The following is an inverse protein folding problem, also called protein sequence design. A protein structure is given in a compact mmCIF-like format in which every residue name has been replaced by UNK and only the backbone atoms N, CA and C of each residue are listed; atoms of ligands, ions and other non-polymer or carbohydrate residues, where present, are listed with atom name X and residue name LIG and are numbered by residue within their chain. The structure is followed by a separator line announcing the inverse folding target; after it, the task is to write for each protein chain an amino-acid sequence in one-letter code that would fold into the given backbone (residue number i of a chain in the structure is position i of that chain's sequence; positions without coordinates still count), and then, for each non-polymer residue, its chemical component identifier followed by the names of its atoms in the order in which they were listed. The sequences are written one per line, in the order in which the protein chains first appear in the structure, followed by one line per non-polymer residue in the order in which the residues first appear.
data_IF_942693733802
#
_entry.id   IF_942693733802
#
_cell.length_a   1.000
_cell.length_b   1.000
_cell.length_c   1.000
_cell.angle_alpha   90.00
_cell.angle_beta   90.00
_cell.angle_gamma   90.00
#
_symmetry.space_group_name_H-M   'P 1'
#
loop_
_entity.id
_entity.type
_entity.pdbx_description
1 polymer ?
#
# COMPACT_ATOMS: atom_id res chain seq x y z
N UNK A 1 2.22 13.11 4.49
CA UNK A 1 3.23 14.55 4.65
C UNK A 1 4.23 15.15 3.54
N UNK A 2 4.08 16.14 3.21
CA UNK A 2 5.16 16.06 1.92
C UNK A 2 6.81 15.81 2.38
N UNK A 3 7.16 16.10 3.68
CA UNK A 3 7.89 15.29 5.07
C UNK A 3 8.42 13.92 4.40
N UNK A 4 7.39 13.20 4.61
CA UNK A 4 7.72 11.95 4.09
C UNK A 4 8.22 11.85 2.53
N UNK A 5 7.43 12.44 2.11
CA UNK A 5 7.80 12.53 0.29
C UNK A 5 9.29 12.48 0.53
N UNK A 6 9.49 13.92 0.69
CA UNK A 6 11.24 14.03 0.15
C UNK A 6 11.99 13.41 1.22
N UNK A 7 12.04 13.10 2.51
CA UNK A 7 12.99 12.00 2.96
C UNK A 7 12.22 10.21 3.43
N UNK A 8 11.80 10.20 2.89
CA UNK A 8 11.13 8.42 2.91
C UNK A 8 10.93 7.86 1.32
N UNK A 9 10.26 8.51 0.74
CA UNK A 9 9.69 7.98 -0.97
C UNK A 9 11.00 8.17 -1.79
N UNK A 10 10.96 9.83 -2.16
CA UNK A 10 12.23 10.16 -2.84
C UNK A 10 13.61 9.41 -2.97
N UNK A 11 14.19 9.21 -1.76
CA UNK A 11 15.78 8.76 -0.95
C UNK A 11 15.31 6.59 -1.85
N UNK A 12 14.44 6.57 -0.73
CA UNK A 12 14.10 5.10 -1.09
C UNK A 12 13.71 4.59 -2.50
N UNK A 13 13.07 5.60 -3.66
CA UNK A 13 13.14 5.53 -5.05
C UNK A 13 14.32 5.58 -6.00
N UNK A 14 14.86 6.88 -5.61
CA UNK A 14 16.49 6.79 -5.67
C UNK A 14 17.34 5.62 -5.64
N UNK A 15 17.68 5.10 -4.41
CA UNK A 15 18.00 3.54 -4.29
C UNK A 15 17.39 2.70 -5.07
N UNK A 16 16.09 2.42 -5.13
CA UNK A 16 15.71 1.00 -5.62
C UNK A 16 15.89 1.03 -7.56
N UNK A 17 15.71 2.30 -7.81
CA UNK A 17 15.93 2.85 -9.10
C UNK A 17 17.61 2.37 -9.93
N UNK A 18 18.54 2.57 -9.15
CA UNK A 18 20.13 2.15 -9.29
C UNK A 18 19.91 0.96 -9.06
N UNK A 19 19.37 0.14 -8.11
CA UNK A 19 20.10 -0.87 -7.66
C UNK A 19 19.27 -2.13 -8.36
N UNK A 20 17.79 -1.80 -8.51
CA UNK A 20 16.99 -2.67 -8.98
C UNK A 20 16.97 -2.56 -10.75
N UNK A 21 17.09 -3.82 -11.29
CA UNK A 21 16.85 -4.10 -12.85
C UNK A 21 15.60 -3.92 -13.05
N UNK A 22 15.20 -2.61 -13.20
CA UNK A 22 14.01 -2.40 -14.48
C UNK A 22 14.27 -2.33 -15.41
N UNK A 23 14.35 -3.20 -16.15
CA UNK A 23 14.39 -3.36 -17.76
C UNK A 23 13.33 -3.38 -18.46
N UNK A 24 13.63 -3.13 -20.03
CA UNK A 24 12.64 -3.38 -21.51
C UNK A 24 12.21 -4.67 -21.65
N UNK A 25 11.62 -5.55 -20.58
CA UNK A 25 11.70 -6.76 -20.73
C UNK A 25 10.37 -7.23 -21.36
N UNK A 26 9.78 -8.48 -22.03
CA UNK A 26 8.79 -8.37 -22.71
C UNK A 26 7.51 -8.56 -21.78
N UNK A 27 6.62 -7.96 -22.02
CA UNK A 27 5.76 -7.16 -21.25
C UNK A 27 4.98 -8.14 -21.39
N UNK A 28 4.17 -8.90 -22.07
CA UNK A 28 3.32 -10.23 -22.11
C UNK A 28 3.75 -11.01 -21.01
N UNK A 29 5.00 -10.91 -21.18
CA UNK A 29 6.02 -12.45 -20.18
C UNK A 29 5.61 -11.91 -18.35
N UNK A 30 5.96 -10.61 -18.14
CA UNK A 30 5.63 -9.71 -17.25
C UNK A 30 3.95 -9.58 -16.64
N UNK A 31 2.98 -10.05 -17.81
CA UNK A 31 1.86 -9.25 -17.20
C UNK A 31 1.14 -10.28 -16.05
N UNK A 32 1.96 -11.17 -15.46
CA UNK A 32 1.94 -12.27 -14.65
C UNK A 32 1.78 -12.02 -13.42
N UNK A 33 3.09 -10.82 -13.26
CA UNK A 33 3.20 -9.81 -12.00
C UNK A 33 2.95 -8.89 -11.12
N UNK A 34 1.72 -8.73 -12.28
CA UNK A 34 0.88 -7.55 -11.80
C UNK A 34 0.27 -8.06 -10.62
N UNK A 35 -0.94 -8.75 -10.91
CA UNK A 35 -1.54 -9.66 -10.08
C UNK A 35 -1.09 -10.10 -8.47
N UNK A 36 0.29 -11.04 -8.86
CA UNK A 36 1.21 -10.89 -7.61
C UNK A 36 1.52 -9.90 -6.61
N UNK A 37 2.14 -8.56 -7.38
CA UNK A 37 2.27 -7.45 -7.08
C UNK A 37 1.21 -6.61 -5.88
N UNK A 38 -0.06 -6.83 -6.67
CA UNK A 38 -1.43 -6.56 -5.74
C UNK A 38 -1.84 -7.32 -4.55
N UNK A 39 -1.34 -8.70 -4.72
CA UNK A 39 -1.71 -9.85 -3.88
C UNK A 39 -0.52 -9.30 -2.90
N UNK A 40 0.60 -9.07 -2.76
CA UNK A 40 1.57 -9.40 -2.13
C UNK A 40 1.50 -7.71 -1.55
N UNK A 41 1.32 -6.93 -1.58
CA UNK A 41 0.62 -5.45 -1.22
C UNK A 41 -0.52 -5.13 -0.34
N UNK A 42 -1.69 -5.85 -0.75
CA UNK A 42 -2.59 -6.46 0.28
C UNK A 42 -2.28 -7.03 1.74
N UNK A 43 -1.76 -8.48 1.57
CA UNK A 43 -0.93 -8.95 2.30
C UNK A 43 0.23 -8.37 3.41
N UNK A 44 0.41 -7.63 2.99
CA UNK A 44 2.25 -7.13 3.62
C UNK A 44 0.96 -5.49 4.24
N UNK A 45 0.32 -4.88 3.60
CA UNK A 45 0.20 -3.71 4.35
C UNK A 45 -0.99 -4.48 5.40
N UNK A 46 -1.92 -5.32 5.22
CA UNK A 46 -2.49 -5.54 6.37
C UNK A 46 -1.48 -5.99 7.73
N UNK A 47 -0.83 -6.69 7.48
CA UNK A 47 0.45 -7.35 8.66
C UNK A 47 1.60 -6.28 9.00
N UNK A 48 1.44 -4.99 8.27
CA UNK A 48 2.23 -3.85 8.89
C UNK A 48 1.31 -3.30 9.58
N UNK A 49 -0.41 -3.00 8.89
CA UNK A 49 -1.27 -1.98 9.84
C UNK A 49 -2.17 -2.31 10.26
N UNK A 50 -2.59 -3.68 10.73
CA UNK A 50 -3.10 -4.13 11.80
C UNK A 50 -2.57 -4.05 13.01
N UNK A 51 -1.02 -4.56 13.26
CA UNK A 51 -0.18 -3.97 14.67
C UNK A 51 -0.28 -2.54 15.24
N UNK A 52 -0.74 -1.76 14.36
CA UNK A 52 -0.80 -0.04 15.01
C UNK A 52 -1.76 0.01 15.52
N UNK A 53 -3.02 -0.79 15.33
CA UNK A 53 -4.28 -0.87 16.23
C UNK A 53 -4.02 -0.79 17.53
N UNK A 54 -2.78 -1.72 18.01
CA UNK A 54 -2.59 -2.24 19.08
C UNK A 54 -2.60 -1.03 20.25
N UNK A 55 -2.59 -1.13 21.58
CA UNK A 55 -2.22 -0.07 22.08
C UNK A 55 -0.89 0.55 22.58
N UNK A 56 0.20 -0.74 21.99
CA UNK A 56 1.72 -0.03 21.73
C UNK A 56 1.80 0.63 20.91
N UNK A 57 1.34 0.74 19.65
CA UNK A 57 1.62 1.12 18.06
C UNK A 57 0.90 2.17 17.77
N UNK A 58 -0.33 2.49 18.57
CA UNK A 58 -1.28 2.76 18.07
C UNK A 58 -0.95 4.67 18.24
N UNK A 59 -0.07 5.25 19.03
CA UNK A 59 0.09 6.66 19.18
C UNK A 59 1.14 6.61 17.57
N UNK A 60 1.81 5.90 16.56
CA UNK A 60 2.32 6.18 15.85
C UNK A 60 0.97 6.13 14.50
N UNK A 61 0.16 5.88 14.75
CA UNK A 61 -0.92 5.45 13.47
C UNK A 61 -2.63 7.10 13.65
N UNK A 62 -2.43 6.73 15.13
CA UNK A 62 -3.85 8.04 15.71
C UNK A 62 -4.09 9.13 14.97
N UNK A 63 -2.92 10.09 14.41
CA UNK A 63 -2.77 10.62 13.60
C UNK A 63 -3.59 10.86 12.38
N UNK A 64 -3.54 9.52 11.56
CA UNK A 64 -3.78 9.21 10.27
C UNK A 64 -5.77 9.09 10.74
N UNK A 65 -5.54 8.61 11.74
CA UNK A 65 -7.53 8.60 12.07
C UNK A 65 -8.05 9.79 12.96
N UNK A 66 -7.36 10.98 13.01
CA UNK A 66 -8.11 12.09 13.67
C UNK A 66 -8.58 13.12 12.32
N UNK A 67 -9.60 13.47 12.80
CA UNK A 67 -10.60 14.49 11.58
C UNK A 67 -11.27 13.82 11.26
N UNK A 68 -11.63 14.52 9.71
CA UNK A 68 -12.03 13.70 8.33
C UNK A 68 -11.73 12.90 7.65
N UNK A 69 -12.17 12.18 6.73
CA UNK A 69 -11.31 11.34 5.79
C UNK A 69 -11.52 11.94 4.43
N UNK A 70 -10.29 12.66 3.69
CA UNK A 70 -10.67 12.98 2.75
C UNK A 70 -8.91 12.32 1.92
N UNK A 71 -8.82 13.01 0.85
CA UNK A 71 -7.64 12.15 -0.15
C UNK A 71 -6.40 12.69 0.17
N UNK A 72 -6.19 13.45 0.90
CA UNK A 72 -5.16 14.24 1.81
C UNK A 72 -4.89 13.77 2.71
N UNK A 73 -5.73 12.81 3.52
CA UNK A 73 -5.35 12.28 4.86
C UNK A 73 -4.62 10.75 4.48
N UNK A 74 -4.53 10.23 3.06
CA UNK A 74 -3.69 9.25 2.77
C UNK A 74 -2.26 9.12 3.10
N UNK A 75 -2.09 11.21 2.84
CA UNK A 75 -0.25 11.17 2.85
C UNK A 75 0.36 11.81 4.26
N UNK A 76 -1.52 11.84 5.29
CA UNK A 76 -0.80 11.62 6.62
C UNK A 76 -0.82 11.00 8.07
N UNK A 77 0.87 10.05 7.39
CA UNK A 77 1.05 8.92 8.14
C UNK A 77 2.63 9.68 9.31
N UNK A 78 2.29 9.28 10.50
CA UNK A 78 3.83 9.18 11.04
C UNK A 78 4.73 8.57 10.35
N UNK A 79 6.03 9.02 10.15
CA UNK A 79 7.54 8.34 9.32
C UNK A 79 7.34 7.00 9.80
N UNK A 80 7.32 6.26 10.52
CA UNK A 80 7.89 4.84 10.54
C UNK A 80 6.87 4.07 9.83
N UNK A 81 4.95 4.57 9.83
CA UNK A 81 3.86 4.43 9.71
C UNK A 81 4.77 4.48 8.07
N UNK A 82 4.62 5.71 7.60
CA UNK A 82 4.94 5.95 5.90
C UNK A 82 6.08 4.77 5.57
N UNK A 83 7.28 4.40 6.54
CA UNK A 83 8.23 3.89 5.55
C UNK A 83 7.79 1.98 5.53
N UNK A 84 7.59 1.93 6.96
CA UNK A 84 6.94 0.39 6.79
C UNK A 84 5.60 0.11 6.18
N UNK A 85 4.96 0.92 6.72
CA UNK A 85 3.58 0.46 6.15
C UNK A 85 3.36 0.58 4.39
N UNK A 86 3.25 2.07 4.54
CA UNK A 86 2.79 2.43 3.31
C UNK A 86 4.03 2.04 1.76
N UNK A 87 4.97 2.63 1.83
CA UNK A 87 6.04 2.53 1.19
C UNK A 87 6.69 0.94 1.11
N UNK A 88 6.41 0.39 2.26
CA UNK A 88 6.71 -1.09 2.12
C UNK A 88 6.03 -1.71 1.72
N UNK A 89 4.37 -1.67 1.34
CA UNK A 89 3.66 -2.12 0.90
C UNK A 89 3.62 -2.38 -0.76
N UNK A 90 4.28 -0.74 -1.31
CA UNK A 90 4.57 -0.71 -2.54
C UNK A 90 5.80 -1.59 -3.45
N UNK A 91 7.16 -1.49 -1.81
CA UNK A 91 8.06 -2.49 -2.54
C UNK A 91 8.42 -3.77 -2.41
N UNK A 92 7.65 -4.46 -1.30
CA UNK A 92 7.87 -5.86 -0.87
C UNK A 92 7.36 -6.84 -2.02
N UNK A 93 6.39 -6.90 -2.75
CA UNK A 93 6.62 -7.73 -4.10
C UNK A 93 7.42 -7.57 -4.84
N UNK A 94 8.45 -6.17 -5.35
CA UNK A 94 8.83 -6.12 -6.55
C UNK A 94 10.19 -6.68 -5.67
N UNK A 95 10.39 -6.46 -4.15
CA UNK A 95 11.79 -7.40 -3.66
C UNK A 95 11.68 -9.01 -3.71
N UNK A 96 10.64 -9.23 -3.62
CA UNK A 96 10.29 -10.46 -3.89
C UNK A 96 10.78 -11.18 -5.32
N UNK A 97 9.47 -10.41 -6.29
CA UNK A 97 10.37 -10.78 -7.73
C UNK A 97 11.68 -10.70 -7.75
N UNK A 98 12.88 -9.90 -7.21
CA UNK A 98 14.13 -9.61 -7.58
C UNK A 98 14.89 -10.71 -6.79
N UNK A 99 14.23 -11.81 -5.42
CA UNK A 99 14.84 -12.13 -5.19
C UNK A 99 14.94 -13.54 -5.53
N UNK A 100 13.63 -13.70 -6.77
CA UNK A 100 13.55 -15.00 -7.70
C UNK A 100 14.72 -14.78 -8.38
N UNK A 101 15.00 -13.57 -8.99
CA UNK A 101 15.66 -13.04 -10.61
C UNK A 101 14.51 -13.04 -11.51
N UNK A 102 13.34 -12.21 -10.56
CA UNK A 102 12.27 -11.96 -11.88
C UNK A 102 12.70 -10.97 -12.41
N UNK A 103 12.29 -10.96 -14.00
CA UNK A 103 12.97 -9.72 -14.69
C UNK A 103 11.27 -8.96 -14.91
N UNK A 104 11.21 -7.54 -14.09
CA UNK A 104 9.96 -7.15 -14.33
C UNK A 104 9.51 -5.94 -15.16
N UNK A 105 9.01 -5.76 -16.38
CA UNK A 105 9.10 -5.03 -17.30
C UNK A 105 8.26 -3.09 -16.60
N UNK A 106 9.36 -2.08 -17.26
CA UNK A 106 9.07 -1.61 -16.16
C UNK A 106 7.24 -0.18 -16.57
N UNK A 107 6.75 -0.88 -17.12
CA UNK A 107 5.57 -0.63 -17.84
C UNK A 107 3.95 -1.51 -16.36
N UNK A 108 4.86 -2.34 -16.50
CA UNK A 108 4.25 -3.29 -15.38
C UNK A 108 4.36 -2.66 -13.62
N UNK A 109 6.02 -2.36 -13.49
CA UNK A 109 5.86 -1.45 -12.17
C UNK A 109 5.25 -0.24 -12.31
N UNK A 110 5.20 0.41 -13.78
CA UNK A 110 4.06 1.88 -13.55
C UNK A 110 3.25 1.70 -13.35
N UNK A 111 2.11 0.25 -13.73
CA UNK A 111 0.84 0.34 -13.57
C UNK A 111 0.39 -0.19 -12.43
N UNK A 112 1.57 -0.81 -12.11
CA UNK A 112 1.12 -1.40 -10.14
C UNK A 112 1.18 -0.02 -9.50
N UNK A 113 1.94 0.87 -9.28
CA UNK A 113 2.23 2.49 -9.01
C UNK A 113 1.21 2.84 -8.79
N UNK A 114 0.27 3.29 -10.33
CA UNK A 114 -0.65 3.88 -10.92
C UNK A 114 -2.11 3.24 -10.01
N UNK A 115 -2.11 1.87 -10.22
CA UNK A 115 -3.21 1.54 -9.53
C UNK A 115 -3.08 1.46 -7.92
N UNK A 116 -1.83 1.40 -7.39
CA UNK A 116 -2.15 1.44 -5.77
C UNK A 116 -2.83 2.90 -5.65
N UNK A 117 -1.73 3.62 -6.08
CA UNK A 117 -2.12 5.17 -5.73
C UNK A 117 -3.58 6.02 -6.03
N UNK A 118 -4.38 5.12 -6.89
CA UNK A 118 -5.76 5.62 -7.71
C UNK A 118 -6.82 5.03 -6.41
N UNK A 119 -6.36 3.46 -5.68
CA UNK A 119 -6.89 2.63 -5.15
C UNK A 119 -6.95 3.40 -3.20
N UNK A 120 -6.02 3.89 -2.84
CA UNK A 120 -5.43 4.87 -1.65
C UNK A 120 -6.29 5.93 -2.10
N UNK A 121 -6.12 7.00 -3.08
CA UNK A 121 -6.71 7.64 -3.44
C UNK A 121 -8.42 7.86 -3.04
N UNK A 122 -9.21 7.18 -4.16
CA UNK A 122 -10.69 6.19 -3.39
C UNK A 122 -11.02 5.22 -2.17
N UNK A 123 -10.03 4.89 -1.51
CA UNK A 123 -10.17 4.66 -0.37
C UNK A 123 -10.35 6.01 0.92
N UNK A 124 -9.63 6.86 0.71
CA UNK A 124 -9.24 7.86 1.07
C UNK A 124 -10.76 9.29 0.94
N UNK A 125 -11.55 8.82 -0.67
CA UNK A 125 -12.49 9.83 -0.83
C UNK A 125 -14.10 9.10 -0.72
N UNK A 126 -14.99 9.91 -0.05
CA UNK A 126 -15.84 9.41 0.04
C UNK A 126 -16.91 8.70 -1.27
N UNK A 127 -16.43 8.69 -2.03
CA UNK A 127 -16.39 8.02 -3.14
C UNK A 127 -16.29 6.18 -3.26
N UNK A 128 -18.35 5.91 -3.33
CA UNK A 128 -17.75 4.53 -3.52
C UNK A 128 -17.59 3.81 -5.32
N UNK A 129 -16.58 3.00 -5.63
CA UNK A 129 -17.16 2.42 -6.69
C UNK A 129 -16.51 0.73 -6.26
N UNK A 130 -16.14 0.18 -7.56
CA UNK A 130 -15.96 -1.36 -7.51
C UNK A 130 -14.72 -1.07 -6.61
N UNK A 131 -13.62 -0.38 -6.71
CA UNK A 131 -12.36 -1.09 -5.96
C UNK A 131 -12.61 -0.39 -4.68
N UNK A 132 -13.65 0.00 -4.03
CA UNK A 132 -13.55 0.71 -2.49
C UNK A 132 -15.16 1.09 -2.19
N UNK A 133 -16.06 0.38 -1.71
CA UNK A 133 -17.49 0.16 -1.87
C UNK A 133 -17.54 0.75 -0.01
N UNK A 134 -16.50 1.45 0.43
CA UNK A 134 -16.21 2.09 1.75
C UNK A 134 -16.00 1.60 2.67
N UNK A 135 -14.85 0.32 2.41
CA UNK A 135 -14.15 -0.76 3.72
C UNK A 135 -13.38 0.25 4.16
N UNK A 136 -12.58 1.14 3.36
CA UNK A 136 -11.43 1.75 4.28
C UNK A 136 -12.13 2.97 5.55
N UNK A 137 -13.38 3.24 5.09
CA UNK A 137 -14.24 4.25 5.75
C UNK A 137 -14.46 4.00 7.04
N UNK A 138 -15.07 2.40 7.07
CA UNK A 138 -15.60 1.81 7.67
C UNK A 138 -14.45 1.24 8.74
N UNK A 139 -13.32 1.20 8.11
CA UNK A 139 -11.77 1.19 9.05
C UNK A 139 -11.96 2.32 9.90
N UNK A 140 -11.70 3.30 9.19
CA UNK A 140 -11.36 4.53 10.06
C UNK A 140 -12.38 4.99 10.48
N UNK A 141 -13.68 4.71 10.94
CA UNK A 141 -15.26 4.40 11.96
C UNK A 141 -14.99 3.27 12.93
N UNK A 142 -14.28 2.45 12.88
CA UNK A 142 -14.44 1.18 13.68
C UNK A 142 -13.53 0.95 14.33
N UNK A 143 -12.00 0.97 13.19
CA UNK A 143 -10.80 0.42 13.38
C UNK A 143 -10.22 -0.55 13.78
N UNK A 144 -11.45 -1.53 14.16
CA UNK A 144 -11.51 -3.06 14.62
C UNK A 144 -11.69 -3.77 12.94
N UNK A 145 -11.73 -3.06 11.84
CA UNK A 145 -11.71 -4.25 10.55
C UNK A 145 -11.50 -3.42 9.88
N UNK A 146 -11.09 -4.72 8.54
CA UNK A 146 -11.15 -4.03 7.14
C UNK A 146 -9.15 -3.11 7.14
N UNK A 147 -8.61 -3.75 7.79
CA UNK A 147 -7.10 -3.38 7.90
C UNK A 147 -6.16 -3.62 6.64
N UNK A 148 -7.08 -4.21 5.47
CA UNK A 148 -5.74 -4.79 4.28
C UNK A 148 -6.48 -3.37 3.53
N UNK A 149 -5.77 -3.70 1.87
CA UNK A 149 -5.44 -2.89 1.23
C UNK A 149 -6.44 -3.22 -0.46
N UNK A 150 -7.33 -2.77 -0.42
CA UNK A 150 -7.75 -2.84 -1.93
C UNK A 150 -8.65 -4.76 -1.86
N UNK A 151 -8.18 -5.53 -2.14
CA UNK A 151 -8.56 -6.98 -2.11
C UNK A 151 -9.15 -7.44 -0.84
N UNK A 152 -8.96 -6.18 1.01
CA UNK A 152 -8.73 -6.87 1.71
C UNK A 152 -8.81 -8.47 1.93
N UNK A 153 -7.82 -9.38 1.30
CA UNK A 153 -8.13 -10.74 1.30
C UNK A 153 -7.62 -11.21 2.59
N UNK A 154 -6.62 -10.93 3.57
CA UNK A 154 -5.90 -11.17 4.81
C UNK A 154 -7.38 -10.91 5.70
N UNK A 155 -8.21 -9.31 5.61
CA UNK A 155 -9.27 -9.46 6.65
C UNK A 155 -10.21 -10.50 6.70
N UNK A 156 -10.49 -10.90 4.74
CA UNK A 156 -11.64 -12.41 4.60
C UNK A 156 -10.76 -13.93 5.29
N UNK A 157 -9.94 -13.77 5.62
CA UNK A 157 -9.37 -15.11 5.77
C UNK A 157 -9.19 -14.92 7.10
N UNK A 158 -8.89 -13.82 7.94
CA UNK A 158 -8.84 -13.42 9.75
C UNK A 158 -10.24 -12.94 10.12
N UNK A 159 -11.62 -12.95 9.26
CA UNK A 159 -12.65 -12.62 10.00
C UNK A 159 -12.86 -10.45 10.31
N UNK A 160 -11.98 -10.18 9.93
CA UNK A 160 -11.93 -8.74 10.25
C UNK A 160 -12.43 -7.80 9.19
N UNK A 161 -13.05 -8.32 8.17
CA UNK A 161 -13.96 -7.94 6.83
C UNK A 161 -15.45 -7.89 7.06
N UNK A 162 -15.29 -6.30 6.98
CA UNK A 162 -16.87 -5.67 6.78
C UNK A 162 -17.60 -5.37 5.91
#
# INVERSE_FOLDING_TARGET
SIHNQIFYTLPSTMIFCNYYPIQYSNIVSSMIYLPFLIVTSDCYFYISHRPLHTRWLYHLHKHHHTGSVHVAKSLDADGLEHFFGNLGSFIIGILLLWYFECIVNIYIVGSWVGIATINTCISHSNFKCVLDEGHHHLHHKYRNCNYGFGLYLMDRLTGTYK
#
